data_IF_843125600159
#
_entry.id   IF_843125600159
#
_cell.length_a   1.000
_cell.length_b   1.000
_cell.length_c   1.000
_cell.angle_alpha   90.00
_cell.angle_beta   90.00
_cell.angle_gamma   90.00
#
_symmetry.space_group_name_H-M   'P 1'
#
loop_
_entity.id
_entity.type
_entity.pdbx_description
1 polymer ?
#
# COMPACT_ATOMS: atom_id res chain seq x y z
N UNK A 1 -6.20 -8.64 10.89
CA UNK A 1 -6.00 -9.63 11.81
C UNK A 1 -4.39 -9.76 12.54
N UNK A 2 -4.63 -8.48 13.37
CA UNK A 2 -4.71 -9.22 14.95
C UNK A 2 -3.44 -8.61 15.19
N UNK A 3 -3.00 -7.93 16.39
CA UNK A 3 -3.64 -7.32 17.68
C UNK A 3 -2.78 -5.97 17.82
N UNK A 4 -3.38 -5.20 17.85
CA UNK A 4 -2.97 -3.73 18.52
C UNK A 4 -3.29 -3.30 19.23
N UNK A 5 -2.73 -3.87 21.09
CA UNK A 5 -2.95 -3.40 22.45
C UNK A 5 -2.14 -2.54 22.47
N UNK A 6 -2.59 -1.05 21.99
CA UNK A 6 -1.52 -0.30 22.32
C UNK A 6 -2.00 0.67 23.77
N UNK A 7 -0.66 0.38 24.50
CA UNK A 7 -0.89 1.11 25.67
C UNK A 7 -0.23 2.66 26.05
N UNK A 8 -1.11 3.70 26.52
CA UNK A 8 -0.79 4.30 27.21
C UNK A 8 0.48 4.82 27.82
N UNK A 9 1.04 5.84 27.47
CA UNK A 9 2.23 6.55 28.02
C UNK A 9 1.96 7.38 29.47
N UNK A 10 2.50 6.32 30.27
CA UNK A 10 2.72 7.17 31.80
C UNK A 10 3.53 7.71 32.14
N UNK A 11 3.11 9.25 32.68
CA UNK A 11 3.88 10.24 33.11
C UNK A 11 3.87 10.13 34.46
N UNK A 12 4.83 9.58 35.90
CA UNK A 12 4.77 9.55 36.72
C UNK A 12 4.83 10.74 37.74
N UNK A 13 3.85 10.67 38.26
CA UNK A 13 3.70 12.14 39.01
C UNK A 13 4.58 11.21 40.45
N UNK A 14 5.66 12.52 41.20
CA UNK A 14 5.93 12.04 42.77
C UNK A 14 5.16 11.91 43.74
N UNK A 15 5.53 10.90 44.71
CA UNK A 15 5.23 10.59 45.88
C UNK A 15 4.02 11.17 46.21
N UNK A 16 3.23 10.14 47.05
CA UNK A 16 2.07 10.00 47.85
C UNK A 16 2.54 9.14 48.94
N UNK A 17 2.96 10.01 49.92
CA UNK A 17 3.38 9.58 51.48
C UNK A 17 2.12 8.49 51.63
N UNK A 18 2.03 6.91 51.79
CA UNK A 18 1.05 6.16 52.17
C UNK A 18 0.85 6.24 53.78
N UNK A 19 -0.36 7.63 53.32
CA UNK A 19 -1.28 7.85 54.30
C UNK A 19 -2.98 6.82 53.65
N UNK A 20 -2.91 5.98 54.84
CA UNK A 20 -4.28 5.44 55.21
C UNK A 20 -5.42 4.97 53.57
N UNK A 21 -4.83 4.42 52.88
CA UNK A 21 -6.24 4.07 51.99
C UNK A 21 -7.47 3.38 52.50
N UNK A 22 -8.21 3.41 52.64
CA UNK A 22 -9.49 2.39 52.71
C UNK A 22 -9.62 1.70 52.37
N UNK A 23 -9.74 0.47 53.02
CA UNK A 23 -10.56 -0.86 53.04
C UNK A 23 -11.57 -0.85 51.70
N UNK A 24 -11.02 -1.41 50.89
CA UNK A 24 -11.77 -2.19 50.20
C UNK A 24 -10.05 -3.39 48.68
N UNK A 25 -11.36 -4.71 49.24
CA UNK A 25 -10.77 -5.51 48.42
C UNK A 25 -9.25 -5.90 48.63
N UNK A 26 -8.58 -6.04 50.08
CA UNK A 26 -7.54 -7.24 50.32
C UNK A 26 -6.80 -7.66 49.20
N UNK A 27 -5.99 -7.47 47.75
CA UNK A 27 -5.30 -8.55 47.09
C UNK A 27 -4.72 -9.66 47.79
N UNK A 28 -4.94 -10.83 47.27
CA UNK A 28 -4.47 -12.37 47.83
C UNK A 28 -2.95 -12.10 48.60
N UNK A 29 -2.01 -11.49 47.65
CA UNK A 29 -0.73 -11.16 48.02
C UNK A 29 -0.39 -9.65 48.50
N UNK A 30 -1.48 -9.13 49.08
CA UNK A 30 -1.00 -7.74 49.86
C UNK A 30 -0.15 -8.17 51.04
N UNK A 31 0.63 -9.17 52.00
CA UNK A 31 1.08 -9.36 52.68
C UNK A 31 2.27 -9.73 52.66
N UNK A 32 2.46 -9.75 50.89
CA UNK A 32 4.07 -10.68 50.28
C UNK A 32 5.27 -9.60 50.59
N UNK A 33 6.22 -9.44 51.46
CA UNK A 33 7.16 -9.01 51.87
C UNK A 33 8.66 -9.14 50.58
N UNK A 34 8.40 -7.97 49.35
CA UNK A 34 9.11 -8.30 48.47
C UNK A 34 10.72 -8.27 48.80
N UNK A 35 12.04 -9.05 48.25
CA UNK A 35 13.44 -9.41 48.33
C UNK A 35 13.47 -7.58 48.35
N UNK A 36 15.21 -7.48 49.29
CA UNK A 36 14.97 -5.85 49.62
C UNK A 36 15.77 -5.10 48.02
N UNK A 37 15.66 -5.69 47.35
CA UNK A 37 16.02 -4.83 45.97
C UNK A 37 15.24 -4.54 45.37
N UNK A 38 13.74 -4.62 45.48
CA UNK A 38 12.38 -4.53 45.19
C UNK A 38 11.98 -3.50 45.68
N UNK A 39 10.72 -2.21 45.30
CA UNK A 39 10.13 -1.13 46.21
C UNK A 39 8.80 -1.49 46.55
N UNK A 40 8.50 -1.67 47.34
CA UNK A 40 7.32 -1.88 48.03
C UNK A 40 6.23 -1.46 47.89
N UNK A 41 5.23 -1.97 46.82
CA UNK A 41 4.24 -1.72 46.16
C UNK A 41 4.17 -0.71 44.95
N UNK A 42 4.54 -1.03 43.89
CA UNK A 42 3.95 0.31 42.92
C UNK A 42 2.50 -0.05 42.14
N UNK A 43 1.53 1.29 42.16
CA UNK A 43 0.48 1.35 41.84
C UNK A 43 1.15 1.72 39.82
N UNK A 44 1.02 0.82 38.94
CA UNK A 44 1.24 1.23 37.56
C UNK A 44 0.25 1.27 36.83
N UNK A 45 -1.25 1.14 37.23
CA UNK A 45 -2.18 0.74 36.27
C UNK A 45 -3.64 1.58 37.22
N UNK A 46 -4.40 2.18 36.37
CA UNK A 46 -5.83 1.91 37.57
C UNK A 46 -6.94 1.83 37.36
N UNK A 47 -6.15 0.43 37.26
CA UNK A 47 -6.95 -1.74 37.32
C UNK A 47 -7.56 -1.67 38.50
N UNK A 48 -8.83 -1.18 39.16
CA UNK A 48 -9.08 -1.93 40.03
C UNK A 48 -9.24 -3.64 40.53
N UNK A 49 -7.65 -3.57 40.87
CA UNK A 49 -7.56 -5.45 40.91
C UNK A 49 -5.66 -5.82 41.13
N UNK A 50 -4.99 -5.08 40.20
CA UNK A 50 -3.74 -5.44 39.93
C UNK A 50 -2.88 -5.28 41.00
N UNK A 51 -1.99 -6.27 41.57
CA UNK A 51 -0.60 -5.82 42.62
C UNK A 51 0.21 -5.78 41.76
N UNK A 52 1.12 -4.62 42.03
CA UNK A 52 2.45 -4.59 41.09
C UNK A 52 3.79 -4.42 41.95
N UNK A 53 4.98 -5.18 41.93
CA UNK A 53 5.95 -5.14 42.56
C UNK A 53 7.14 -4.55 41.40
N UNK A 54 8.16 -3.69 41.83
CA UNK A 54 8.84 -3.55 40.93
C UNK A 54 10.30 -2.77 41.42
N UNK A 55 11.09 -2.72 40.45
CA UNK A 55 12.51 -2.69 40.54
C UNK A 55 12.62 -1.57 39.87
N UNK A 56 12.58 0.01 40.77
CA UNK A 56 13.44 1.18 39.91
C UNK A 56 14.77 1.46 40.05
N UNK A 57 15.15 2.62 38.87
CA UNK A 57 16.33 3.08 39.30
C UNK A 57 16.02 4.62 38.61
N UNK A 58 16.87 5.02 40.10
CA UNK A 58 16.57 6.83 39.77
C UNK A 58 17.93 7.01 39.67
N UNK A 59 18.17 7.51 38.65
CA UNK A 59 19.30 8.09 38.00
C UNK A 59 19.24 9.83 38.32
N UNK A 60 20.84 9.78 38.27
CA UNK A 60 20.70 11.33 38.85
C UNK A 60 20.25 12.69 38.27
N UNK A 61 20.18 11.96 36.90
CA UNK A 61 19.89 13.23 35.62
C UNK A 61 18.31 12.99 35.15
N UNK A 62 17.69 11.96 35.35
CA UNK A 62 16.32 11.75 35.37
C UNK A 62 15.61 12.26 36.20
N UNK A 63 14.18 13.70 35.74
CA UNK A 63 13.05 13.40 36.10
C UNK A 63 12.15 12.37 36.31
N UNK A 64 12.38 11.79 35.76
CA UNK A 64 11.36 10.42 35.90
C UNK A 64 12.03 8.96 36.93
N UNK A 65 11.04 8.29 36.97
CA UNK A 65 11.74 6.71 37.46
C UNK A 65 11.09 6.20 36.44
N UNK A 66 12.80 5.35 35.92
CA UNK A 66 12.21 4.52 35.12
C UNK A 66 12.53 2.68 35.73
N UNK A 67 11.29 2.11 35.24
CA UNK A 67 10.92 0.75 35.80
C UNK A 67 11.84 -0.40 35.09
N UNK A 68 12.53 -0.86 35.95
CA UNK A 68 13.74 -2.18 35.48
C UNK A 68 12.91 -3.56 35.45
N UNK A 69 12.22 -3.94 35.90
CA UNK A 69 11.85 -4.92 36.30
C UNK A 69 10.66 -4.72 36.88
N UNK A 70 9.12 -5.29 36.53
CA UNK A 70 7.90 -5.38 37.53
C UNK A 70 7.36 -6.73 37.30
N UNK A 71 6.76 -7.16 37.89
CA UNK A 71 6.16 -8.42 38.45
C UNK A 71 4.38 -7.83 38.35
N UNK A 72 3.64 -8.23 37.78
CA UNK A 72 2.15 -7.92 37.86
C UNK A 72 1.33 -9.27 38.75
N UNK A 73 0.51 -9.26 39.69
CA UNK A 73 -0.68 -10.41 39.82
C UNK A 73 -1.61 -9.51 39.79
N UNK A 74 -2.39 -10.78 38.97
CA UNK A 74 -3.90 -9.97 38.70
C UNK A 74 -5.09 -11.35 39.08
N UNK A 75 -6.05 -10.69 39.21
CA UNK A 75 -7.14 -11.90 39.76
C UNK A 75 -7.43 -12.32 38.07
N UNK A 76 -7.89 -13.46 38.09
CA UNK A 76 -8.32 -14.10 36.80
C UNK A 76 -9.79 -14.42 36.77
N UNK A 77 -10.34 -13.64 36.14
CA UNK A 77 -11.84 -13.62 36.23
C UNK A 77 -12.95 -14.32 35.19
N UNK A 78 -11.76 -15.44 34.75
CA UNK A 78 -12.31 -16.65 33.73
C UNK A 78 -12.16 -18.03 33.85
N UNK A 79 -11.81 -18.43 35.36
CA UNK A 79 -11.95 -19.88 36.04
C UNK A 79 -13.22 -20.64 36.50
N UNK A 80 -13.35 -21.63 35.83
CA UNK A 80 -14.07 -22.45 36.74
C UNK A 80 -14.21 -23.05 37.97
N UNK A 81 -15.81 -22.48 39.17
CA UNK A 81 -15.86 -22.97 40.50
C UNK A 81 -14.44 -23.69 41.67
N UNK A 82 -13.82 -24.60 40.73
CA UNK A 82 -12.16 -25.02 41.47
C UNK A 82 -11.30 -24.75 41.65
N UNK A 83 -10.75 -23.53 41.04
CA UNK A 83 -9.94 -22.68 40.72
C UNK A 83 -9.87 -21.11 41.38
N UNK A 84 -10.66 -21.00 42.28
CA UNK A 84 -10.97 -19.18 42.19
C UNK A 84 -10.14 -18.93 42.85
N UNK A 85 -8.96 -19.15 43.65
CA UNK A 85 -7.92 -18.50 44.20
C UNK A 85 -6.82 -18.19 43.31
N UNK A 86 -6.75 -18.84 42.31
CA UNK A 86 -5.28 -18.61 41.19
C UNK A 86 -4.91 -17.45 40.52
N UNK A 87 -3.91 -16.68 41.21
CA UNK A 87 -3.43 -15.05 40.72
C UNK A 87 -2.55 -15.48 39.10
N UNK A 88 -2.72 -14.59 38.12
CA UNK A 88 -2.25 -14.46 37.31
C UNK A 88 -1.00 -13.43 37.33
N UNK A 89 0.66 -14.30 37.75
CA UNK A 89 1.66 -13.12 37.33
C UNK A 89 2.46 -13.18 36.29
N UNK A 90 2.53 -12.20 36.05
CA UNK A 90 3.36 -11.92 34.95
C UNK A 90 4.44 -10.96 35.30
N UNK A 91 5.39 -11.30 34.68
CA UNK A 91 7.34 -11.05 34.64
C UNK A 91 7.74 -9.92 33.78
N UNK A 92 7.67 -8.62 33.82
CA UNK A 92 8.26 -7.72 32.71
C UNK A 92 9.46 -7.50 33.31
N UNK A 93 10.37 -7.15 31.93
CA UNK A 93 11.64 -6.32 31.83
C UNK A 93 11.79 -5.42 31.08
N UNK A 94 12.03 -3.88 31.11
CA UNK A 94 11.86 -2.87 30.61
C UNK A 94 11.01 -3.18 29.32
N UNK A 95 9.57 -3.54 29.55
CA UNK A 95 8.21 -3.70 29.18
C UNK A 95 8.14 -4.62 28.30
N UNK A 96 9.56 -5.73 28.46
CA UNK A 96 8.73 -6.70 27.38
C UNK A 96 8.50 -8.10 28.70
N UNK A 97 7.35 -8.62 28.29
CA UNK A 97 6.85 -9.56 28.86
C UNK A 97 7.93 -10.78 29.13
N UNK A 98 8.34 -11.15 29.99
CA UNK A 98 9.69 -12.34 30.19
C UNK A 98 9.04 -13.45 30.56
N UNK A 99 7.75 -13.35 31.35
CA UNK A 99 7.19 -14.68 31.77
C UNK A 99 5.97 -14.60 32.34
N UNK A 100 4.96 -15.83 32.01
CA UNK A 100 3.10 -15.67 32.63
C UNK A 100 3.20 -17.32 32.98
N UNK A 101 2.63 -17.44 34.20
CA UNK A 101 2.43 -18.47 35.05
C UNK A 101 1.05 -18.01 36.23
N UNK A 102 0.59 -18.94 36.40
CA UNK A 102 -0.51 -19.10 37.34
C UNK A 102 0.58 -19.33 39.17
N UNK A 103 -0.51 -18.48 39.67
CA UNK A 103 0.08 -18.82 41.64
C UNK A 103 -1.33 -18.51 42.70
N UNK A 104 -1.02 -19.95 43.10
CA UNK A 104 -1.92 -19.74 43.99
C UNK A 104 -1.96 -19.35 45.48
N UNK A 105 -0.97 -20.07 45.78
CA UNK A 105 0.15 -19.81 47.24
C UNK A 105 1.19 -18.53 47.37
N UNK A 106 1.17 -17.79 48.48
CA UNK A 106 2.17 -16.93 48.76
C UNK A 106 3.83 -17.53 48.60
N UNK A 107 3.96 -18.58 48.64
CA UNK A 107 5.41 -19.31 48.41
C UNK A 107 5.52 -19.19 47.21
N UNK A 108 4.44 -19.60 45.88
CA UNK A 108 5.08 -19.44 44.88
C UNK A 108 4.94 -17.87 44.06
N UNK A 109 4.54 -16.63 44.77
CA UNK A 109 4.92 -15.33 44.60
C UNK A 109 6.09 -14.85 45.17
N UNK A 110 6.50 -15.04 46.25
CA UNK A 110 7.60 -15.01 46.40
C UNK A 110 9.00 -15.64 45.72
N UNK A 111 8.30 -16.90 45.46
CA UNK A 111 9.41 -17.62 44.41
C UNK A 111 9.32 -16.75 42.95
N UNK A 112 8.29 -16.65 42.46
CA UNK A 112 8.01 -15.33 41.05
C UNK A 112 8.90 -14.20 41.45
N UNK A 113 8.71 -13.52 42.87
CA UNK A 113 10.05 -12.51 42.95
C UNK A 113 11.45 -12.74 43.07
N UNK A 114 11.76 -13.50 43.86
CA UNK A 114 12.97 -14.38 43.45
C UNK A 114 13.69 -14.25 41.99
N UNK A 115 12.74 -15.20 41.73
CA UNK A 115 12.74 -15.73 40.29
C UNK A 115 12.99 -14.10 39.06
N UNK A 116 12.38 -13.09 39.60
CA UNK A 116 11.99 -12.28 38.79
C UNK A 116 13.66 -11.08 39.18
N UNK A 117 14.13 -11.44 40.50
CA UNK A 117 15.39 -10.31 40.72
C UNK A 117 16.34 -11.34 40.15
N UNK A 118 16.34 -12.80 40.04
CA UNK A 118 17.55 -13.40 39.16
C UNK A 118 17.98 -12.75 38.00
N UNK A 119 17.01 -12.67 37.01
CA UNK A 119 17.28 -12.08 35.91
C UNK A 119 17.94 -10.90 35.82
N UNK A 120 19.28 -11.51 34.85
CA UNK A 120 19.90 -10.04 34.61
C UNK A 120 20.07 -9.30 33.19
N UNK A 121 19.19 -7.84 33.33
CA UNK A 121 19.04 -7.18 32.36
C UNK A 121 20.53 -7.03 31.53
N UNK A 122 20.26 -6.78 29.98
CA UNK A 122 21.34 -6.48 29.29
C UNK A 122 21.61 -5.07 29.87
N UNK A 123 23.24 -4.04 29.64
CA UNK A 123 23.38 -2.97 30.09
C UNK A 123 23.34 -2.26 28.59
N UNK A 124 23.27 -2.80 27.37
CA UNK A 124 22.74 -1.94 25.87
C UNK A 124 23.78 -1.53 25.56
N UNK A 125 23.73 -1.18 24.52
CA UNK A 125 24.91 -0.46 24.05
C UNK A 125 24.42 1.39 24.22
N UNK A 126 25.58 1.69 23.99
CA UNK A 126 25.71 3.57 24.56
C UNK A 126 25.50 4.23 23.09
N UNK A 127 25.70 3.65 21.70
CA UNK A 127 25.73 4.06 20.62
C UNK A 127 24.20 4.06 19.87
N UNK A 128 24.29 5.10 19.54
CA UNK A 128 22.84 5.07 18.63
C UNK A 128 22.62 4.59 17.15
N UNK A 129 21.42 3.51 16.99
CA UNK A 129 22.01 2.50 15.89
C UNK A 129 21.55 3.92 14.57
N UNK A 130 22.01 2.92 13.14
CA UNK A 130 22.00 3.27 11.81
C UNK A 130 20.25 3.25 11.75
N UNK A 131 19.56 2.43 11.91
CA UNK A 131 18.33 2.06 11.65
C UNK A 131 17.36 1.98 12.30
N UNK A 132 16.47 3.39 11.86
CA UNK A 132 15.47 3.80 12.65
C UNK A 132 14.56 2.58 12.81
N UNK A 133 14.23 2.38 14.38
CA UNK A 133 12.47 1.21 14.05
C UNK A 133 13.10 -0.27 14.33
N UNK A 134 15.11 -0.58 14.74
CA UNK A 134 15.33 -1.78 15.36
C UNK A 134 15.61 -1.84 16.96
N UNK A 135 15.59 -0.60 17.42
CA UNK A 135 15.78 -0.56 18.85
C UNK A 135 15.10 0.39 19.66
N UNK A 136 14.76 0.52 20.93
CA UNK A 136 14.39 1.03 21.70
C UNK A 136 15.31 2.04 22.85
N UNK A 137 15.60 2.89 23.10
CA UNK A 137 16.14 4.01 24.17
C UNK A 137 15.39 3.73 25.47
N UNK A 138 16.02 2.86 26.24
CA UNK A 138 15.87 3.06 27.20
C UNK A 138 17.48 3.62 28.20
N UNK A 139 16.84 4.63 28.45
CA UNK A 139 17.92 5.73 29.09
C UNK A 139 18.94 6.40 28.29
N UNK A 140 20.22 5.85 28.83
CA UNK A 140 21.43 6.00 27.37
C UNK A 140 21.53 5.49 26.75
N UNK A 141 21.17 4.18 27.09
CA UNK A 141 21.45 2.90 26.00
C UNK A 141 20.46 2.31 25.50
N UNK A 142 20.67 2.32 24.16
CA UNK A 142 19.54 1.64 23.09
C UNK A 142 19.60 -0.18 23.38
N UNK A 143 18.53 -0.91 22.84
CA UNK A 143 18.22 -2.02 23.00
C UNK A 143 17.31 -2.48 21.77
N UNK A 144 18.12 -3.32 21.11
CA UNK A 144 17.27 -4.60 20.48
C UNK A 144 15.81 -4.89 20.68
N UNK A 145 14.48 -4.51 19.96
CA UNK A 145 13.36 -5.25 20.37
C UNK A 145 13.44 -6.45 20.95
N UNK A 146 14.49 -7.39 20.35
CA UNK A 146 14.78 -8.82 20.76
C UNK A 146 15.41 -9.10 22.10
N UNK A 147 15.98 -8.16 22.72
CA UNK A 147 17.08 -8.14 23.73
C UNK A 147 16.59 -7.93 25.05
N UNK A 148 15.92 -8.85 25.60
CA UNK A 148 14.79 -8.40 27.21
C UNK A 148 15.65 -8.71 28.54
N UNK A 149 16.89 -9.86 28.11
CA UNK A 149 17.72 -10.99 29.57
C UNK A 149 19.00 -10.73 28.90
N UNK A 150 19.71 -11.51 30.06
CA UNK A 150 21.15 -11.86 29.54
C UNK A 150 20.96 -13.38 30.07
N UNK A 151 21.47 -14.09 29.29
CA UNK A 151 22.10 -15.51 29.83
C UNK A 151 22.68 -15.40 31.00
N UNK A 152 22.78 -16.94 31.85
CA UNK A 152 23.23 -16.43 33.34
C UNK A 152 24.85 -16.81 33.30
N UNK A 153 25.17 -16.28 32.25
CA UNK A 153 26.86 -16.98 32.15
C UNK A 153 27.55 -15.24 31.90
N UNK A 154 26.58 -14.55 32.09
CA UNK A 154 27.19 -12.98 31.92
C UNK A 154 27.94 -12.61 30.87
N UNK A 155 27.01 -13.51 29.50
CA UNK A 155 27.35 -13.10 28.08
C UNK A 155 26.50 -11.98 27.74
N UNK A 156 26.59 -11.23 26.69
CA UNK A 156 25.88 -10.04 26.08
C UNK A 156 25.13 -10.66 25.17
N UNK A 157 23.61 -10.14 25.02
CA UNK A 157 22.81 -10.55 23.90
C UNK A 157 23.53 -10.63 23.06
N UNK A 158 23.20 -11.72 21.85
CA UNK A 158 23.28 -12.35 20.63
C UNK A 158 23.16 -11.34 19.71
N UNK A 159 21.82 -11.13 20.00
CA UNK A 159 21.29 -9.46 19.35
C UNK A 159 22.20 -8.35 19.04
N UNK A 160 22.94 -8.11 20.61
CA UNK A 160 23.96 -7.03 20.81
C UNK A 160 25.24 -7.11 20.13
N UNK A 161 26.02 -8.06 20.34
CA UNK A 161 27.22 -8.57 19.77
C UNK A 161 26.97 -8.90 17.88
N UNK A 162 26.09 -8.89 17.62
CA UNK A 162 25.21 -9.20 16.14
C UNK A 162 25.76 -7.13 15.23
N UNK A 163 24.73 -6.53 16.53
CA UNK A 163 24.38 -5.01 16.16
C UNK A 163 26.11 -4.49 16.58
N UNK A 164 26.77 -4.81 17.55
CA UNK A 164 28.05 -4.11 17.22
C UNK A 164 28.86 -4.50 16.51
N UNK A 165 29.30 -5.84 15.93
CA UNK A 165 29.75 -6.15 14.71
C UNK A 165 29.18 -5.63 13.71
N UNK A 166 28.11 -5.16 13.12
CA UNK A 166 27.63 -4.66 12.08
C UNK A 166 27.74 -2.95 11.93
N UNK A 167 27.95 -2.79 13.82
CA UNK A 167 28.39 -1.28 13.70
C UNK A 167 30.12 -0.93 13.40
N UNK A 168 30.84 -1.83 14.10
CA UNK A 168 32.53 -2.17 13.14
C UNK A 168 32.51 -2.11 11.99
N UNK A 169 31.90 -3.00 11.03
CA UNK A 169 32.08 -3.12 9.77
C UNK A 169 31.25 -1.75 9.05
N UNK A 170 30.07 -1.12 9.45
CA UNK A 170 29.94 -0.20 8.93
C UNK A 170 30.38 1.48 8.51
N UNK A 171 31.66 1.15 10.22
CA UNK A 171 32.15 2.32 10.62
C UNK A 171 33.46 2.46 9.44
N UNK A 172 34.25 1.08 9.56
CA UNK A 172 35.04 0.67 8.80
C UNK A 172 34.85 0.94 6.90
N UNK A 173 33.62 0.87 6.99
CA UNK A 173 33.16 0.74 5.15
C UNK A 173 32.98 2.62 4.79
N UNK A 174 32.77 3.08 6.00
CA UNK A 174 32.57 4.42 5.82
C UNK A 174 33.64 5.31 5.67
N UNK A 175 35.02 4.77 6.87
CA UNK A 175 36.38 5.17 6.71
C UNK A 175 36.98 4.77 5.08
N UNK A 176 36.84 3.73 4.83
CA UNK A 176 37.61 3.01 3.39
C UNK A 176 36.89 3.82 2.00
N UNK A 177 35.54 4.15 2.47
CA UNK A 177 34.71 4.75 1.20
C UNK A 177 34.15 6.08 1.73
N UNK A 178 35.31 7.74 1.72
CA UNK A 178 34.94 8.58 1.75
C UNK A 178 33.79 8.89 1.06
N UNK A 179 32.20 9.36 1.40
CA UNK A 179 31.59 10.06 0.40
C UNK A 179 32.17 10.80 -0.52
N UNK A 180 32.10 11.18 -1.87
CA UNK A 180 32.43 12.19 -2.62
C UNK A 180 32.15 13.12 -2.68
N UNK A 181 33.17 14.26 -1.91
CA UNK A 181 32.81 15.33 -1.69
C UNK A 181 31.45 16.43 -2.30
N UNK A 182 30.63 16.97 -1.95
CA UNK A 182 29.79 17.61 -2.72
C UNK A 182 29.80 18.18 -3.69
N UNK A 183 30.85 19.02 -4.05
CA UNK A 183 31.53 19.09 -5.40
C UNK A 183 31.98 18.47 -6.39
N UNK A 184 32.23 16.68 -6.21
CA UNK A 184 32.36 15.93 -6.95
C UNK A 184 30.92 15.12 -7.73
N UNK A 185 29.84 14.93 -6.53
CA UNK A 185 28.33 14.75 -6.71
C UNK A 185 27.90 16.00 -8.26
N UNK A 186 27.81 17.14 -7.91
CA UNK A 186 27.48 18.38 -8.55
C UNK A 186 28.26 18.15 -9.84
N UNK A 187 29.55 17.97 -9.93
CA UNK A 187 30.27 17.70 -11.22
C UNK A 187 29.79 16.33 -11.62
N UNK A 188 30.03 15.33 -11.55
CA UNK A 188 29.31 14.31 -12.13
C UNK A 188 27.61 14.66 -12.73
N UNK A 189 26.58 15.18 -11.65
CA UNK A 189 25.39 15.60 -12.35
C UNK A 189 25.56 15.99 -13.43
N UNK A 190 26.29 17.55 -13.52
CA UNK A 190 26.50 18.77 -14.97
C UNK A 190 27.18 17.77 -16.20
N UNK A 191 28.06 16.76 -15.62
CA UNK A 191 28.79 15.64 -16.96
C UNK A 191 27.43 15.17 -17.28
N UNK A 192 26.64 14.61 -16.67
CA UNK A 192 25.43 13.79 -16.77
C UNK A 192 24.62 14.44 -17.65
N UNK A 193 24.26 15.33 -17.38
CA UNK A 193 23.50 16.53 -17.84
C UNK A 193 23.87 17.19 -19.31
N UNK A 194 24.94 17.01 -19.14
CA UNK A 194 25.22 17.85 -20.40
C UNK A 194 25.87 16.63 -21.37
N UNK A 195 25.64 15.19 -21.10
CA UNK A 195 25.24 14.11 -21.97
C UNK A 195 24.10 14.11 -22.35
N UNK A 196 23.22 13.94 -21.95
CA UNK A 196 22.09 14.29 -21.88
C UNK A 196 21.47 15.33 -22.72
N UNK A 197 21.63 16.28 -22.53
CA UNK A 197 21.26 17.45 -23.97
C UNK A 197 22.29 17.09 -24.94
N UNK A 198 22.88 16.75 -25.19
CA UNK A 198 23.70 16.10 -26.27
C UNK A 198 23.07 15.10 -26.83
N UNK A 199 22.67 13.99 -26.47
CA UNK A 199 22.03 12.99 -26.77
C UNK A 199 20.33 13.79 -26.92
N UNK A 200 20.07 14.48 -26.56
CA UNK A 200 18.63 15.13 -26.95
C UNK A 200 18.62 16.02 -28.18
N UNK A 201 19.80 16.68 -28.44
CA UNK A 201 19.95 17.69 -29.73
C UNK A 201 20.22 16.89 -30.61
N UNK A 202 21.25 15.68 -30.77
CA UNK A 202 21.07 14.69 -31.63
C UNK A 202 19.95 13.72 -32.26
N UNK A 203 19.02 13.56 -31.51
CA UNK A 203 17.71 12.86 -31.21
C UNK A 203 16.23 14.11 -32.31
N UNK A 204 16.63 15.56 -31.71
CA UNK A 204 15.93 16.55 -32.41
C UNK A 204 16.64 16.75 -33.56
N UNK A 205 17.63 16.90 -33.85
CA UNK A 205 18.12 17.13 -35.38
C UNK A 205 18.01 15.78 -36.12
N UNK A 206 18.11 14.44 -35.92
CA UNK A 206 17.12 13.17 -36.52
C UNK A 206 15.75 13.35 -36.73
N UNK A 207 15.07 13.61 -35.74
CA UNK A 207 12.92 13.89 -36.19
C UNK A 207 13.54 15.10 -36.92
N UNK A 208 14.39 15.71 -37.17
CA UNK A 208 13.52 16.74 -38.00
C UNK A 208 13.71 16.73 -39.10
N UNK A 209 15.39 15.76 -39.40
CA UNK A 209 15.66 15.34 -40.62
C UNK A 209 14.45 14.43 -41.53
N UNK A 210 14.41 13.35 -40.54
CA UNK A 210 13.25 12.37 -41.09
C UNK A 210 11.58 13.58 -41.24
N UNK A 211 11.38 14.27 -40.58
CA UNK A 211 10.44 15.23 -41.15
C UNK A 211 10.66 15.67 -42.50
N UNK A 212 11.89 16.40 -42.76
CA UNK A 212 12.28 16.82 -43.89
C UNK A 212 11.81 15.64 -45.17
N UNK A 213 12.22 14.53 -45.26
CA UNK A 213 12.40 13.64 -46.04
C UNK A 213 10.88 12.98 -45.83
N UNK A 214 9.83 13.52 -44.78
CA UNK A 214 8.47 12.84 -45.03
C UNK A 214 7.49 13.83 -45.63
N UNK A 215 8.01 15.21 -45.95
CA UNK A 215 7.47 16.16 -45.92
C UNK A 215 7.47 16.05 -47.67
N UNK A 216 9.05 15.57 -48.28
CA UNK A 216 9.16 15.67 -49.65
C UNK A 216 8.64 14.45 -50.31
N UNK A 217 8.10 13.78 -49.75
CA UNK A 217 7.00 12.45 -50.36
C UNK A 217 5.66 13.18 -50.74
N UNK A 218 5.44 13.04 -52.07
CA UNK A 218 4.19 12.90 -52.45
C UNK A 218 2.95 12.03 -51.59
N UNK A 219 2.20 12.55 -51.89
CA UNK A 219 0.40 11.79 -51.25
C UNK A 219 0.71 10.96 -52.17
N UNK A 220 0.68 10.86 -53.44
CA UNK A 220 0.22 10.32 -54.80
C UNK A 220 1.50 9.13 -54.80
N UNK A 221 2.59 8.94 -54.27
CA UNK A 221 3.26 8.12 -53.91
C UNK A 221 3.44 7.04 -53.03
N UNK A 222 2.82 7.85 -51.28
CA UNK A 222 2.56 7.07 -50.89
C UNK A 222 1.57 6.14 -51.01
N UNK A 223 0.20 6.76 -51.74
CA UNK A 223 -1.20 6.05 -51.73
C UNK A 223 -0.41 4.77 -52.72
N UNK A 224 0.10 4.69 -53.44
CA UNK A 224 0.69 3.79 -54.53
C UNK A 224 1.77 2.57 -53.73
N UNK A 225 2.79 2.63 -52.24
CA UNK A 225 3.36 1.99 -51.79
C UNK A 225 2.12 1.61 -51.08
N UNK A 226 1.07 1.75 -50.05
CA UNK A 226 -0.02 0.82 -49.18
C UNK A 226 -0.85 0.40 -50.52
N UNK A 227 -1.44 0.90 -51.55
CA UNK A 227 -1.77 0.08 -52.67
C UNK A 227 -2.27 -1.71 -52.70
N UNK A 228 -0.65 -1.99 -52.49
CA UNK A 228 -0.82 -3.62 -52.15
C UNK A 228 -0.85 -4.21 -51.21
N UNK A 229 -1.28 -3.42 -49.76
CA UNK A 229 -1.89 -3.42 -48.53
C UNK A 229 -3.65 -4.25 -48.54
N UNK A 230 -3.72 -5.10 -47.50
CA UNK A 230 -5.33 -5.15 -47.34
C UNK A 230 -6.18 -3.67 -46.89
N UNK A 231 -7.31 -3.88 -47.29
CA UNK A 231 -8.10 -2.67 -47.11
C UNK A 231 -7.47 -1.96 -45.65
N UNK A 232 -7.85 -3.08 -44.57
CA UNK A 232 -7.68 -2.75 -43.24
C UNK A 232 -6.54 -2.27 -42.48
N UNK A 233 -5.18 -2.91 -43.57
CA UNK A 233 -4.09 -2.45 -43.20
C UNK A 233 -3.94 -1.20 -43.77
N UNK A 234 -4.28 -0.74 -44.85
CA UNK A 234 -3.92 0.38 -45.54
C UNK A 234 -4.65 1.62 -44.46
N UNK A 235 -5.84 1.23 -43.92
CA UNK A 235 -7.05 2.08 -43.03
C UNK A 235 -5.63 2.72 -41.84
N UNK A 236 -5.08 1.27 -41.08
CA UNK A 236 -4.25 1.58 -39.99
C UNK A 236 -2.92 2.44 -40.23
N UNK A 237 -2.59 2.09 -41.52
CA UNK A 237 -1.05 2.86 -42.19
C UNK A 237 -1.48 4.11 -42.10
N UNK A 238 -2.44 4.65 -42.98
CA UNK A 238 -3.06 5.86 -43.00
C UNK A 238 -3.24 6.97 -41.33
N UNK A 239 -3.83 6.41 -40.90
CA UNK A 239 -4.51 6.35 -39.50
C UNK A 239 -2.69 6.77 -38.55
N UNK A 240 -1.85 6.06 -38.77
CA UNK A 240 -0.34 6.91 -38.10
C UNK A 240 0.19 7.27 -38.73
N UNK A 241 0.19 7.20 -40.04
CA UNK A 241 0.78 8.27 -40.66
C UNK A 241 0.30 9.97 -40.59
N UNK A 242 -1.02 9.75 -40.26
CA UNK A 242 -2.17 10.90 -40.22
C UNK A 242 -1.80 11.39 -38.18
N UNK A 243 -1.54 10.60 -37.73
CA UNK A 243 -1.35 10.86 -36.37
C UNK A 243 0.38 11.54 -35.99
N UNK A 244 1.37 10.96 -36.99
CA UNK A 244 2.52 11.25 -36.84
C UNK A 244 2.92 12.86 -37.36
N UNK A 245 1.91 13.01 -38.55
CA UNK A 245 2.12 14.47 -39.15
C UNK A 245 1.81 15.48 -38.10
N UNK A 246 0.62 15.19 -37.18
CA UNK A 246 0.51 16.07 -36.12
C UNK A 246 1.23 16.09 -35.34
N UNK A 247 1.38 17.61 -34.09
CA UNK A 247 2.45 18.11 -33.17
C UNK A 247 1.73 17.39 -32.19
N UNK A 248 0.53 16.82 -31.98
CA UNK A 248 -0.29 16.27 -30.66
C UNK A 248 -1.47 15.31 -31.68
N UNK A 249 -1.39 14.05 -30.19
CA UNK A 249 -2.49 12.98 -30.55
C UNK A 249 -3.82 13.57 -30.04
N UNK A 250 -3.82 14.71 -29.21
CA UNK A 250 -5.22 15.55 -28.91
C UNK A 250 -5.98 15.74 -29.84
N UNK A 251 -7.49 15.28 -29.83
CA UNK A 251 -8.19 15.45 -30.88
C UNK A 251 -8.43 14.91 -32.08
N UNK A 252 -7.48 14.10 -32.24
CA UNK A 252 -7.58 13.49 -33.51
C UNK A 252 -8.91 12.76 -34.32
N UNK A 253 -9.22 13.04 -35.12
CA UNK A 253 -10.70 12.46 -35.60
C UNK A 253 -10.11 11.06 -36.43
N UNK A 254 -10.74 10.10 -36.13
CA UNK A 254 -11.35 8.95 -36.37
C UNK A 254 -11.55 8.33 -37.40
N UNK A 255 -11.19 7.29 -38.36
CA UNK A 255 -12.57 6.87 -39.30
C UNK A 255 -13.09 6.01 -38.80
N UNK A 256 -14.76 6.07 -38.94
CA UNK A 256 -15.37 5.27 -38.44
C UNK A 256 -15.29 3.57 -38.46
N UNK A 257 -14.74 3.52 -39.43
CA UNK A 257 -14.19 1.94 -40.02
C UNK A 257 -13.04 1.53 -39.40
N UNK A 258 -12.08 2.75 -39.03
CA UNK A 258 -11.19 2.21 -38.22
C UNK A 258 -11.63 2.09 -36.59
N UNK A 259 -11.96 3.10 -36.13
CA UNK A 259 -12.92 2.81 -34.67
C UNK A 259 -13.86 1.37 -34.46
N UNK A 260 -14.25 1.15 -35.42
CA UNK A 260 -14.88 -0.24 -35.74
C UNK A 260 -14.01 -1.26 -35.21
N UNK A 261 -12.69 -1.32 -36.33
CA UNK A 261 -11.35 -2.16 -35.84
C UNK A 261 -10.88 -2.05 -34.31
N UNK A 262 -11.06 -1.36 -34.13
CA UNK A 262 -10.71 -0.88 -32.24
C UNK A 262 -11.76 -1.41 -31.54
N UNK A 263 -12.69 -1.29 -31.58
CA UNK A 263 -13.75 -2.02 -30.99
C UNK A 263 -13.49 -3.22 -30.94
N UNK A 264 -13.49 -4.11 -32.23
CA UNK A 264 -13.38 -5.41 -31.74
C UNK A 264 -12.19 -5.96 -31.30
N UNK A 265 -11.22 -5.46 -31.72
CA UNK A 265 -9.53 -5.45 -31.20
C UNK A 265 -9.38 -5.60 -29.58
N UNK A 266 -10.70 -4.46 -29.24
CA UNK A 266 -10.55 -4.64 -27.62
C UNK A 266 -11.85 -6.12 -27.29
N UNK A 267 -12.43 -5.93 -27.82
CA UNK A 267 -13.81 -7.23 -27.68
C UNK A 267 -13.01 -8.62 -27.55
N UNK A 268 -11.84 -8.63 -28.74
CA UNK A 268 -11.04 -9.67 -28.38
C UNK A 268 -9.65 -10.22 -27.36
N UNK A 269 -9.48 -8.71 -26.83
CA UNK A 269 -8.36 -8.89 -25.63
C UNK A 269 -8.11 -7.14 -25.39
N UNK A 270 -8.93 -7.40 -23.99
CA UNK A 270 -8.84 -5.17 -23.69
C UNK A 270 -7.34 -5.19 -22.96
N UNK A 271 -6.52 -6.33 -22.73
CA UNK A 271 -5.05 -6.05 -22.07
C UNK A 271 -4.36 -5.75 -23.54
N UNK A 272 -4.52 -6.75 -24.51
CA UNK A 272 -3.45 -6.11 -25.75
C UNK A 272 -3.76 -4.88 -25.95
N UNK A 273 -4.94 -4.52 -26.18
CA UNK A 273 -5.49 -3.25 -26.96
C UNK A 273 -4.86 -1.98 -25.99
N UNK A 274 -4.36 -2.36 -24.74
CA UNK A 274 -4.19 -1.15 -23.69
C UNK A 274 -3.01 -1.16 -23.36
N UNK A 275 -2.37 -2.55 -23.99
CA UNK A 275 -0.65 -2.79 -23.86
C UNK A 275 -0.17 -2.01 -25.05
N UNK A 276 -0.92 -1.89 -26.51
CA UNK A 276 -0.51 -2.05 -28.06
C UNK A 276 -0.61 -0.04 -27.88
N UNK A 277 -1.23 0.37 -27.08
CA UNK A 277 -2.20 1.83 -26.76
C UNK A 277 -0.81 2.67 -25.73
N UNK A 278 -0.52 2.27 -24.90
CA UNK A 278 0.33 2.54 -23.38
C UNK A 278 1.52 2.46 -24.57
N UNK A 279 2.12 1.59 -25.15
CA UNK A 279 3.31 1.74 -25.98
C UNK A 279 3.52 2.32 -27.49
N UNK A 280 2.34 3.01 -27.53
CA UNK A 280 2.23 3.89 -28.60
C UNK A 280 3.10 3.42 -30.20
N UNK A 281 2.50 1.52 -29.99
CA UNK A 281 2.78 0.53 -30.98
C UNK A 281 2.21 1.48 -32.40
N UNK A 282 0.82 2.06 -31.98
CA UNK A 282 -0.28 1.92 -32.97
C UNK A 282 -1.12 3.16 -32.45
N UNK A 283 -1.26 4.05 -33.65
CA UNK A 283 -2.58 5.13 -33.16
C UNK A 283 -4.19 4.49 -32.70
N UNK A 284 -3.92 4.24 -31.49
CA UNK A 284 -5.46 3.70 -31.29
C UNK A 284 -6.37 4.55 -29.98
N UNK A 285 -7.27 4.80 -30.51
CA UNK A 285 -8.49 5.94 -29.67
C UNK A 285 -8.34 5.28 -27.97
N UNK A 286 -8.70 6.53 -27.61
CA UNK A 286 -8.75 6.45 -25.85
C UNK A 286 -9.98 5.25 -25.81
N UNK A 287 -9.56 4.39 -24.65
CA UNK A 287 -11.28 3.86 -23.64
C UNK A 287 -12.69 4.89 -23.95
N UNK A 288 -12.50 5.75 -23.53
CA UNK A 288 -13.16 7.05 -23.27
C UNK A 288 -14.06 7.42 -24.78
N UNK A 289 -12.96 7.29 -25.91
CA UNK A 289 -13.35 7.41 -27.10
C UNK A 289 -14.28 6.65 -27.95
N UNK A 290 -13.94 4.98 -27.29
CA UNK A 290 -14.30 4.17 -27.88
C UNK A 290 -16.02 4.27 -27.13
N UNK A 291 -15.84 3.82 -26.21
CA UNK A 291 -16.80 3.97 -25.30
C UNK A 291 -18.22 5.14 -25.64
N UNK A 292 -17.96 6.58 -26.16
CA UNK A 292 -18.70 7.25 -27.01
C UNK A 292 -19.10 7.18 -27.72
N UNK A 293 -18.65 6.23 -28.65
CA UNK A 293 -18.78 5.75 -30.08
C UNK A 293 -19.78 4.53 -29.76
N UNK A 294 -19.21 3.67 -28.59
CA UNK A 294 -20.31 2.83 -27.83
C UNK A 294 -21.59 3.16 -28.00
N UNK A 295 -21.39 3.91 -27.15
CA UNK A 295 -22.81 4.84 -26.76
C UNK A 295 -24.10 5.57 -27.97
N UNK A 296 -23.25 5.46 -29.11
CA UNK A 296 -23.58 6.41 -29.86
C UNK A 296 -25.03 4.99 -30.46
N UNK A 297 -24.71 3.67 -30.63
CA UNK A 297 -25.45 2.36 -30.61
C UNK A 297 -25.95 2.01 -29.07
N UNK A 298 -27.33 2.83 -29.66
CA UNK A 298 -28.88 2.84 -28.60
C UNK A 298 -28.79 1.36 -28.63
N UNK A 299 -28.54 0.26 -27.79
CA UNK A 299 -29.12 -1.07 -27.65
C UNK A 299 -30.37 -0.68 -26.65
N UNK A 300 -31.73 -0.53 -27.04
CA UNK A 300 -33.00 -0.79 -26.64
C UNK A 300 -33.34 -1.99 -26.17
N UNK A 301 -34.24 -2.46 -25.14
CA UNK A 301 -34.05 -3.27 -24.65
C UNK A 301 -35.60 -4.35 -25.52
N UNK A 302 -35.09 -5.62 -25.58
CA UNK A 302 -36.07 -5.48 -27.28
C UNK A 302 -35.68 -6.02 -28.80
N UNK A 303 -35.51 -5.86 -29.43
CA UNK A 303 -35.31 -6.48 -31.15
C UNK A 303 -35.04 -4.93 -31.77
N UNK A 304 -33.91 -4.61 -32.10
CA UNK A 304 -33.52 -3.18 -32.97
C UNK A 304 -33.72 -3.69 -34.38
N UNK A 305 -34.65 -3.12 -34.72
CA UNK A 305 -34.96 -3.79 -36.68
C UNK A 305 -33.66 -3.02 -37.29
N UNK A 306 -32.57 -2.39 -37.01
CA UNK A 306 -31.44 -2.15 -37.56
C UNK A 306 -30.46 -2.98 -37.55
N UNK A 307 -30.45 -3.74 -36.41
CA UNK A 307 -29.47 -4.89 -36.69
C UNK A 307 -30.15 -6.70 -37.91
N UNK A 308 -31.61 -6.18 -37.67
CA UNK A 308 -32.03 -7.30 -38.58
C UNK A 308 -32.08 -6.79 -40.34
N UNK A 309 -31.79 -5.42 -40.67
CA UNK A 309 -31.47 -4.86 -42.00
C UNK A 309 -30.66 -5.54 -43.19
N UNK A 310 -29.52 -5.58 -42.10
CA UNK A 310 -27.84 -5.70 -42.80
C UNK A 310 -28.21 -7.62 -42.83
N UNK A 311 -29.11 -8.33 -42.14
CA UNK A 311 -28.99 -9.84 -42.51
C UNK A 311 -29.93 -9.57 -43.63
N UNK A 312 -31.26 -9.07 -43.21
CA UNK A 312 -32.29 -9.37 -44.78
C UNK A 312 -31.81 -8.91 -45.97
N UNK A 313 -31.05 -7.97 -45.79
CA UNK A 313 -30.44 -7.88 -47.38
C UNK A 313 -29.37 -8.83 -47.78
N UNK A 314 -28.47 -9.47 -47.00
CA UNK A 314 -28.04 -10.42 -47.15
C UNK A 314 -28.93 -11.98 -47.44
N UNK A 315 -29.81 -11.90 -46.81
CA UNK A 315 -30.83 -13.01 -47.18
C UNK A 315 -31.56 -13.22 -48.08
N UNK A 316 -31.86 -11.86 -49.10
CA UNK A 316 -32.66 -12.14 -50.43
C UNK A 316 -32.14 -12.71 -51.90
N UNK A 317 -30.46 -12.66 -51.29
CA UNK A 317 -29.97 -13.27 -52.18
C UNK A 317 -29.71 -15.09 -51.97
N UNK A 318 -30.39 -15.44 -50.47
CA UNK A 318 -30.01 -16.67 -50.53
C UNK A 318 -31.13 -17.62 -50.90
N UNK A 319 -30.75 -18.96 -51.39
CA UNK A 319 -32.38 -19.92 -51.67
C UNK A 319 -32.92 -20.16 -51.00
N UNK A 320 -34.42 -20.41 -51.22
CA UNK A 320 -35.04 -20.76 -50.09
C UNK A 320 -35.30 -21.97 -49.16
N UNK A 321 -34.46 -22.99 -49.97
CA UNK A 321 -33.75 -24.22 -49.32
C UNK A 321 -32.84 -24.03 -48.29
N UNK A 322 -32.15 -22.72 -48.34
CA UNK A 322 -31.15 -22.51 -47.36
C UNK A 322 -31.72 -21.47 -46.29
N UNK A 323 -33.36 -21.31 -45.99
CA UNK A 323 -33.64 -20.24 -45.43
C UNK A 323 -34.18 -21.20 -44.03
N UNK A 324 -34.42 -22.29 -43.80
CA UNK A 324 -33.97 -23.24 -42.67
C UNK A 324 -33.12 -23.16 -41.64
N UNK A 325 -32.98 -21.33 -40.86
CA UNK A 325 -32.72 -21.80 -39.73
C UNK A 325 -33.70 -21.83 -38.48
N UNK A 326 -33.13 -22.95 -37.53
CA UNK A 326 -34.19 -22.32 -36.25
C UNK A 326 -33.62 -21.54 -35.53
N UNK A 327 -34.56 -20.84 -34.70
CA UNK A 327 -34.35 -19.81 -33.55
C UNK A 327 -34.26 -20.80 -32.53
N UNK A 328 -32.87 -20.64 -31.52
CA UNK A 328 -32.86 -21.26 -30.67
C UNK A 328 -32.87 -19.96 -29.51
N UNK A 329 -33.57 -20.18 -28.51
CA UNK A 329 -33.68 -18.87 -27.24
C UNK A 329 -33.64 -19.84 -26.04
N UNK A 330 -32.07 -19.60 -25.62
CA UNK A 330 -32.15 -19.93 -24.26
C UNK A 330 -32.43 -18.76 -23.15
N UNK A 331 -32.49 -18.84 -22.17
CA UNK A 331 -32.81 -18.01 -21.14
C UNK A 331 -31.53 -18.36 -20.06
N UNK A 332 -30.78 -16.98 -19.96
CA UNK A 332 -29.59 -16.91 -18.98
C UNK A 332 -29.87 -16.48 -17.54
N UNK A 333 -30.18 -17.37 -16.17
CA UNK A 333 -30.14 -16.66 -15.12
C UNK A 333 -28.92 -15.62 -14.83
N UNK A 334 -28.85 -14.28 -14.84
CA UNK A 334 -27.74 -13.18 -14.24
C UNK A 334 -27.96 -13.03 -12.78
N UNK A 335 -27.27 -13.02 -11.75
CA UNK A 335 -27.56 -12.87 -10.35
C UNK A 335 -28.09 -11.35 -10.44
N UNK A 336 -29.06 -11.35 -9.59
CA UNK A 336 -29.73 -10.23 -9.52
C UNK A 336 -29.03 -9.05 -8.50
N UNK A 337 -28.28 -8.14 -9.45
CA UNK A 337 -27.32 -6.98 -8.99
C UNK A 337 -28.03 -5.57 -8.60
N UNK A 338 -28.72 -4.58 -7.27
CA UNK A 338 -29.21 -3.84 -7.95
C UNK A 338 -28.19 -2.44 -8.91
N UNK A 339 -28.45 -2.64 -9.92
CA UNK A 339 -27.64 -1.15 -10.75
C UNK A 339 -28.02 -0.05 -10.59
N UNK A 340 -27.28 0.67 -10.01
CA UNK A 340 -27.36 2.35 -9.63
C UNK A 340 -27.57 2.81 -11.02
N UNK A 341 -28.43 3.30 -11.13
CA UNK A 341 -28.64 4.14 -12.37
C UNK A 341 -28.34 5.97 -12.15
N UNK A 342 -27.39 6.10 -12.40
CA UNK A 342 -26.96 7.48 -11.75
C UNK A 342 -27.53 8.82 -12.71
N UNK A 343 -28.68 9.56 -13.20
CA UNK A 343 -29.10 10.68 -13.62
C UNK A 343 -28.59 11.88 -13.46
N UNK A 344 -27.53 12.40 -13.88
CA UNK A 344 -27.53 13.37 -14.12
C UNK A 344 -28.21 14.35 -14.72
N UNK A 345 -28.58 15.36 -13.91
CA UNK A 345 -29.32 16.63 -14.81
C UNK A 345 -28.40 17.37 -15.63
N UNK A 346 -28.66 17.47 -16.97
CA UNK A 346 -27.58 18.90 -17.23
C UNK A 346 -29.00 19.89 -18.10
N UNK A 347 -28.14 21.07 -18.06
CA UNK A 347 -29.13 21.94 -18.26
C UNK A 347 -29.48 22.39 -19.69
N UNK A 348 -29.30 21.49 -20.57
CA UNK A 348 -29.45 21.52 -21.87
C UNK A 348 -30.70 19.89 -22.43
N UNK A 349 -31.73 19.72 -21.01
CA UNK A 349 -32.37 18.91 -21.32
C UNK A 349 -32.74 17.24 -22.03
N UNK A 350 -31.10 17.29 -21.75
CA UNK A 350 -30.43 15.76 -22.42
C UNK A 350 -30.37 15.24 -21.21
N UNK A 351 -31.21 13.58 -20.89
CA UNK A 351 -31.19 12.60 -20.31
C UNK A 351 -30.07 11.79 -20.37
N UNK A 352 -28.94 11.82 -19.54
CA UNK A 352 -28.07 10.73 -20.02
C UNK A 352 -27.67 9.85 -19.08
N UNK A 353 -27.95 8.37 -19.37
CA UNK A 353 -28.22 7.62 -18.23
C UNK A 353 -26.15 7.05 -18.78
N UNK A 354 -25.67 7.34 -17.51
CA UNK A 354 -24.18 6.41 -17.36
C UNK A 354 -24.72 5.20 -16.25
N UNK A 355 -24.07 3.99 -16.87
CA UNK A 355 -24.03 2.59 -16.33
C UNK A 355 -22.79 3.06 -15.68
N UNK A 356 -22.29 3.03 -14.39
CA UNK A 356 -21.26 2.62 -13.79
C UNK A 356 -21.25 1.11 -13.48
N UNK A 357 -20.04 0.59 -14.38
CA UNK A 357 -19.59 -0.58 -13.57
C UNK A 357 -18.65 -0.08 -12.72
N UNK A 358 -18.69 -0.48 -11.14
CA UNK A 358 -17.36 0.09 -9.90
C UNK A 358 -16.22 -0.88 -10.45
N UNK A 359 -15.33 -0.47 -11.00
CA UNK A 359 -13.92 -0.86 -10.78
C UNK A 359 -13.18 -0.29 -10.00
N UNK A 360 -13.30 -0.68 -8.65
CA UNK A 360 -12.32 -0.23 -7.62
C UNK A 360 -10.51 0.03 -8.26
N UNK A 361 -10.13 0.19 -9.28
CA UNK A 361 -8.87 0.84 -9.07
C UNK A 361 -8.76 1.85 -9.10
N UNK A 362 -8.04 2.33 -7.87
CA UNK A 362 -7.56 3.98 -7.78
C UNK A 362 -6.28 3.95 -8.27
N UNK A 363 -6.00 4.37 -9.55
CA UNK A 363 -4.95 5.44 -9.94
C UNK A 363 -5.33 6.71 -10.27
N UNK A 364 -4.49 7.37 -9.13
CA UNK A 364 -4.76 8.61 -9.53
C UNK A 364 -4.18 9.37 -10.81
N UNK A 365 -4.32 10.30 -11.39
CA UNK A 365 -3.90 11.24 -12.44
C UNK A 365 -4.81 12.59 -12.51
N UNK A 366 -4.29 13.64 -12.26
CA UNK A 366 -4.71 15.03 -11.94
C UNK A 366 -5.60 15.31 -12.96
N UNK A 367 -6.44 16.20 -12.37
CA UNK A 367 -7.47 17.09 -12.86
C UNK A 367 -6.97 18.19 -14.43
N UNK A 368 -7.28 17.67 -15.72
CA UNK A 368 -7.39 19.23 -16.26
C UNK A 368 -8.72 19.35 -16.82
N UNK A 369 -9.02 20.12 -16.03
CA UNK A 369 -10.40 21.36 -16.77
C UNK A 369 -10.15 21.54 -18.34
N UNK A 370 -11.00 21.11 -19.11
CA UNK A 370 -10.89 21.68 -20.51
C UNK A 370 -12.48 22.05 -20.72
N UNK A 371 -12.75 22.97 -20.43
CA UNK A 371 -14.11 23.56 -21.00
C UNK A 371 -13.70 24.13 -22.37
N UNK A 372 -14.16 23.63 -23.27
CA UNK A 372 -14.89 24.19 -24.65
C UNK A 372 -16.17 24.03 -25.26
N UNK A 373 -16.95 24.90 -24.96
CA UNK A 373 -18.46 24.63 -25.64
C UNK A 373 -17.83 24.51 -27.30
N UNK A 374 -18.77 23.82 -27.78
CA UNK A 374 -18.77 23.51 -29.13
C UNK A 374 -20.17 24.13 -29.61
N UNK A 375 -20.55 25.09 -30.54
CA UNK A 375 -22.25 25.38 -30.72
C UNK A 375 -21.97 24.40 -31.85
N UNK A 376 -23.04 24.21 -32.53
CA UNK A 376 -23.61 23.27 -33.90
C UNK A 376 -24.33 24.29 -34.45
N UNK A 377 -24.83 24.14 -35.83
CA UNK A 377 -25.20 25.11 -36.25
C UNK A 377 -26.70 25.29 -36.51
#
# INVERSE_FOLDING_TARGET
MALDEGMPDCKLTESVDVQSASETSAHPFSNVSPPSGFCTKIVLTNESGELCFGRHIRGENFRYVLVHKHVTFAVCSEMTQEQAQTSLCRIYCRKFKVDKFFVATESHALAALKKADALFLCPGCGIEPIKTGQCTKFGESYYSHACSVRTAKGKECFALQVHQEAYSKSDAQTKQNPKPKLRQRAARQSVQLLRTRRKLAKAQETVEKLRLVNQSVADTAFEQKISGLPPKQRLAVRTCFKAASKKSSCGMAYDKLWVLECILMRMKSPQLYEHIRKHEIMTLPSKTCLDKHLQRFKSTFGFNPKVFSAPEQKTKEINEFSHHRGVMIGVRVQSACLWKVRVTKTEKNRVHARCCLDNDDDDGSEDVACMRTCGTP
#
